data_IF_284195925442
#
_entry.id   IF_284195925442
#
_cell.length_a   1.000
_cell.length_b   1.000
_cell.length_c   1.000
_cell.angle_alpha   90.00
_cell.angle_beta   90.00
_cell.angle_gamma   90.00
#
_symmetry.space_group_name_H-M   'P 1'
#
loop_
_entity.id
_entity.type
_entity.pdbx_description
1 polymer ?
#
# COMPACT_ATOMS: atom_id res chain seq x y z
N UNK A 1 17.86 -44.15 -36.06
CA UNK A 1 18.56 -43.94 -34.69
C UNK A 1 17.92 -42.79 -34.07
N UNK A 2 16.76 -42.71 -32.97
CA UNK A 2 16.29 -41.94 -32.20
C UNK A 2 17.23 -41.88 -31.43
N UNK A 3 18.07 -41.01 -31.10
CA UNK A 3 18.83 -39.94 -29.84
C UNK A 3 18.13 -39.56 -29.23
N UNK A 4 18.43 -40.75 -28.50
CA UNK A 4 18.35 -40.56 -26.51
C UNK A 4 19.04 -39.14 -26.62
N UNK A 5 18.23 -38.23 -26.23
CA UNK A 5 18.55 -36.56 -26.21
C UNK A 5 18.79 -37.07 -24.54
N UNK A 6 19.83 -37.04 -24.38
CA UNK A 6 19.87 -36.98 -22.57
C UNK A 6 19.43 -35.70 -21.96
N UNK A 7 18.42 -36.07 -21.30
CA UNK A 7 17.34 -35.24 -20.64
C UNK A 7 18.38 -34.27 -19.87
N UNK A 8 18.11 -33.09 -20.14
CA UNK A 8 19.49 -32.33 -19.53
C UNK A 8 18.73 -31.61 -18.37
N UNK A 9 18.90 -31.48 -16.95
CA UNK A 9 18.22 -31.52 -15.75
C UNK A 9 19.23 -30.41 -15.03
N UNK A 10 18.39 -29.48 -14.20
CA UNK A 10 18.80 -28.62 -13.03
C UNK A 10 18.57 -28.89 -11.54
N UNK A 11 19.57 -28.78 -11.08
CA UNK A 11 19.06 -28.89 -9.77
C UNK A 11 18.30 -27.88 -8.61
N UNK A 12 17.76 -28.13 -8.08
CA UNK A 12 17.29 -27.37 -7.18
C UNK A 12 17.99 -26.15 -5.87
N UNK A 13 19.64 -26.61 -5.77
CA UNK A 13 20.52 -26.07 -5.48
C UNK A 13 21.06 -25.12 -6.26
N UNK A 14 21.06 -25.52 -7.57
CA UNK A 14 21.41 -24.29 -8.91
C UNK A 14 20.80 -23.16 -9.53
N UNK A 15 19.38 -23.56 -9.01
CA UNK A 15 18.54 -21.90 -8.92
C UNK A 15 18.51 -21.06 -7.64
N UNK A 16 18.02 -20.16 -7.93
CA UNK A 16 17.86 -18.71 -6.94
C UNK A 16 17.00 -18.78 -6.00
N UNK A 17 15.61 -19.21 -7.13
CA UNK A 17 14.36 -18.56 -6.74
C UNK A 17 13.87 -19.66 -5.64
N UNK A 18 13.06 -18.97 -4.55
CA UNK A 18 12.49 -20.10 -3.61
C UNK A 18 11.25 -21.33 -3.81
N UNK A 19 10.26 -20.23 -4.63
CA UNK A 19 8.98 -21.32 -5.62
C UNK A 19 9.61 -22.16 -5.74
N UNK A 20 10.60 -21.90 -7.02
CA UNK A 20 11.01 -23.06 -8.19
C UNK A 20 11.53 -24.17 -7.25
N UNK A 21 12.68 -23.78 -6.42
CA UNK A 21 12.78 -24.48 -5.49
C UNK A 21 11.73 -25.23 -4.80
N UNK A 22 11.33 -25.15 -4.05
CA UNK A 22 9.88 -25.86 -3.58
C UNK A 22 9.38 -26.99 -4.38
N UNK A 23 9.08 -26.32 -5.27
CA UNK A 23 8.53 -27.36 -6.90
C UNK A 23 9.34 -28.01 -7.12
N UNK A 24 10.57 -28.26 -7.52
CA UNK A 24 11.55 -29.27 -8.27
C UNK A 24 11.60 -30.28 -6.95
N UNK A 25 12.03 -29.44 -5.47
CA UNK A 25 11.81 -30.73 -4.23
C UNK A 25 10.19 -31.44 -4.34
N UNK A 26 9.34 -30.51 -4.27
CA UNK A 26 7.90 -31.23 -4.20
C UNK A 26 7.84 -32.07 -5.41
N UNK A 27 7.95 -31.74 -6.64
CA UNK A 27 7.98 -33.17 -7.51
C UNK A 27 8.61 -34.76 -7.36
N UNK A 28 9.70 -34.66 -7.05
CA UNK A 28 10.15 -35.92 -6.21
C UNK A 28 11.26 -36.06 -7.53
N UNK A 29 11.03 -35.56 -8.30
CA UNK A 29 12.18 -36.14 -9.67
C UNK A 29 13.90 -35.83 -9.45
N UNK A 30 14.49 -36.98 -9.29
CA UNK A 30 15.99 -36.80 -9.70
C UNK A 30 17.01 -37.13 -10.90
N UNK A 31 18.17 -36.00 -10.64
CA UNK A 31 18.33 -35.86 -12.01
C UNK A 31 19.68 -35.56 -11.76
N UNK A 32 20.77 -35.58 -12.77
CA UNK A 32 22.38 -35.26 -13.07
C UNK A 32 21.86 -33.91 -13.24
N UNK A 33 22.11 -32.99 -12.57
CA UNK A 33 22.56 -30.90 -12.87
C UNK A 33 23.66 -31.25 -13.71
N UNK A 34 22.60 -30.62 -14.56
CA UNK A 34 23.65 -29.88 -15.74
C UNK A 34 25.02 -28.79 -15.35
N UNK A 35 24.45 -27.62 -13.93
CA UNK A 35 25.37 -26.73 -13.69
C UNK A 35 26.65 -26.98 -12.37
N UNK A 36 25.94 -28.06 -11.51
CA UNK A 36 26.93 -28.39 -10.44
C UNK A 36 27.60 -30.23 -10.53
N UNK A 37 26.67 -30.90 -11.64
CA UNK A 37 27.15 -32.24 -11.73
C UNK A 37 26.49 -33.54 -10.68
N UNK A 38 25.92 -33.12 -9.79
CA UNK A 38 25.12 -33.37 -8.13
C UNK A 38 24.11 -33.96 -8.39
N UNK A 39 23.89 -35.47 -8.23
CA UNK A 39 22.47 -36.10 -8.58
C UNK A 39 21.45 -35.72 -7.37
N UNK A 40 20.51 -34.83 -7.11
CA UNK A 40 19.63 -34.16 -6.78
C UNK A 40 18.20 -34.10 -6.98
N UNK A 41 17.53 -33.88 -6.52
CA UNK A 41 15.83 -33.27 -6.82
C UNK A 41 15.92 -32.18 -7.96
N UNK A 42 15.69 -32.25 -9.12
CA UNK A 42 15.91 -31.82 -10.38
C UNK A 42 14.68 -31.63 -11.48
N UNK A 43 14.60 -30.60 -12.20
CA UNK A 43 13.56 -29.94 -13.59
C UNK A 43 14.18 -30.53 -14.15
N UNK A 44 13.57 -31.12 -15.26
CA UNK A 44 14.25 -31.26 -16.79
C UNK A 44 14.11 -29.46 -17.50
N UNK A 45 15.20 -29.12 -18.09
CA UNK A 45 15.58 -28.02 -18.92
C UNK A 45 15.03 -27.79 -19.92
N UNK A 46 13.89 -28.52 -21.12
CA UNK A 46 13.40 -27.84 -21.80
C UNK A 46 11.70 -27.44 -21.25
N UNK A 47 11.47 -28.74 -19.81
CA UNK A 47 10.46 -27.86 -18.89
C UNK A 47 10.47 -26.75 -18.58
N UNK A 48 11.38 -26.12 -18.28
CA UNK A 48 12.11 -25.10 -17.29
C UNK A 48 12.12 -24.06 -18.82
N UNK A 49 12.32 -24.56 -19.34
CA UNK A 49 12.99 -23.15 -20.59
C UNK A 49 11.05 -22.86 -20.93
N UNK A 50 10.26 -23.39 -21.39
CA UNK A 50 8.80 -23.40 -21.67
C UNK A 50 8.55 -22.57 -20.62
N UNK A 51 8.35 -22.94 -18.92
CA UNK A 51 7.77 -22.23 -17.72
C UNK A 51 8.48 -20.44 -18.09
N UNK A 52 9.87 -20.07 -18.33
CA UNK A 52 10.36 -19.04 -18.57
C UNK A 52 10.05 -18.46 -19.80
N UNK A 53 9.93 -18.94 -20.94
CA UNK A 53 9.02 -18.32 -21.99
C UNK A 53 7.75 -17.63 -22.07
N UNK A 54 6.71 -18.87 -21.21
CA UNK A 54 5.46 -18.38 -20.39
C UNK A 54 5.57 -16.73 -19.43
N UNK A 55 6.18 -16.88 -18.98
CA UNK A 55 6.69 -16.18 -18.03
C UNK A 55 6.57 -14.42 -18.44
N UNK A 56 7.66 -14.79 -19.83
CA UNK A 56 8.39 -13.49 -20.06
C UNK A 56 7.61 -13.12 -21.41
N UNK A 57 6.71 -13.83 -22.00
CA UNK A 57 5.96 -13.74 -22.87
C UNK A 57 5.07 -12.74 -22.57
N UNK A 58 4.40 -13.25 -21.19
CA UNK A 58 3.34 -12.58 -20.37
C UNK A 58 3.82 -11.34 -19.78
N UNK A 59 5.10 -11.09 -19.14
CA UNK A 59 5.82 -10.21 -18.57
C UNK A 59 6.59 -9.04 -18.87
N UNK A 60 6.76 -9.08 -20.16
CA UNK A 60 7.78 -8.66 -20.57
C UNK A 60 7.34 -8.09 -22.09
N UNK A 61 7.83 -6.76 -22.67
CA UNK A 61 7.49 -6.53 -24.14
C UNK A 61 8.87 -6.46 -24.80
N UNK A 62 8.92 -6.35 -26.31
CA UNK A 62 10.01 -5.54 -27.02
C UNK A 62 9.96 -4.18 -26.69
N UNK A 63 11.13 -3.38 -26.20
CA UNK A 63 11.33 -1.90 -25.86
C UNK A 63 10.78 -1.16 -27.19
N UNK A 64 10.48 0.53 -26.89
CA UNK A 64 10.37 0.93 -27.83
C UNK A 64 11.89 1.25 -28.75
N UNK A 65 11.83 1.76 -29.82
CA UNK A 65 13.04 2.25 -30.81
C UNK A 65 12.74 3.96 -30.56
N UNK A 66 13.96 4.50 -30.19
CA UNK A 66 14.21 5.77 -29.72
C UNK A 66 15.61 6.20 -30.52
N UNK A 67 15.81 7.26 -31.30
CA UNK A 67 16.69 8.02 -31.99
C UNK A 67 18.08 8.71 -31.31
N UNK A 68 19.05 8.33 -30.71
CA UNK A 68 20.21 8.79 -30.21
C UNK A 68 20.80 9.85 -31.22
N UNK A 69 20.57 10.88 -30.71
CA UNK A 69 21.03 12.38 -31.45
C UNK A 69 22.90 12.49 -30.90
N UNK A 70 23.84 12.89 -31.90
CA UNK A 70 24.70 13.49 -31.59
C UNK A 70 24.51 15.20 -31.98
N UNK A 71 24.36 15.58 -30.20
CA UNK A 71 24.18 16.68 -29.92
C UNK A 71 24.99 17.67 -30.50
N UNK A 72 26.51 16.99 -30.75
CA UNK A 72 27.94 18.45 -31.19
C UNK A 72 27.54 18.43 -32.74
N UNK A 73 26.92 17.65 -33.36
CA UNK A 73 27.08 17.44 -34.73
C UNK A 73 25.67 17.73 -35.30
N UNK A 74 24.27 17.78 -34.43
CA UNK A 74 23.00 18.75 -34.32
C UNK A 74 22.22 16.96 -35.75
N UNK A 75 22.58 15.84 -35.63
CA UNK A 75 22.03 14.85 -36.42
C UNK A 75 21.91 13.58 -35.70
N UNK A 76 21.01 12.74 -36.29
CA UNK A 76 21.01 11.41 -35.35
C UNK A 76 21.84 10.20 -35.65
N UNK A 77 22.50 9.61 -35.08
CA UNK A 77 23.50 9.08 -34.53
C UNK A 77 23.30 7.75 -34.43
N UNK A 78 22.35 6.96 -34.19
CA UNK A 78 21.80 5.45 -34.37
C UNK A 78 20.48 5.56 -33.88
N UNK A 79 19.63 4.50 -33.71
CA UNK A 79 18.16 3.93 -33.30
C UNK A 79 18.92 3.06 -32.09
N UNK A 80 18.27 3.42 -30.58
CA UNK A 80 18.63 2.16 -29.30
C UNK A 80 17.51 1.81 -29.40
N UNK A 81 16.90 0.76 -28.49
CA UNK A 81 15.86 -0.45 -27.92
C UNK A 81 15.78 0.03 -26.88
N UNK A 82 14.88 0.63 -26.22
CA UNK A 82 14.75 1.07 -24.83
C UNK A 82 14.22 -0.55 -24.33
N UNK A 83 15.10 -0.71 -22.80
CA UNK A 83 15.62 -1.71 -22.16
C UNK A 83 16.20 -2.60 -21.56
N UNK A 84 15.86 -3.82 -21.49
CA UNK A 84 17.68 -4.66 -20.89
C UNK A 84 17.49 -5.86 -21.67
N UNK A 85 18.48 -6.99 -21.67
CA UNK A 85 18.66 -7.98 -22.54
C UNK A 85 17.89 -9.07 -21.82
N UNK A 86 17.66 -10.37 -22.93
CA UNK A 86 16.52 -11.28 -22.45
C UNK A 86 17.46 -11.99 -21.16
N UNK A 87 19.02 -12.02 -21.35
CA UNK A 87 19.77 -12.74 -20.37
C UNK A 87 19.82 -11.76 -19.00
N UNK A 88 19.57 -10.40 -18.86
CA UNK A 88 19.14 -9.74 -18.15
C UNK A 88 17.37 -10.33 -16.71
N UNK A 89 16.61 -10.83 -17.91
CA UNK A 89 15.21 -11.23 -17.37
C UNK A 89 15.28 -12.62 -17.20
N UNK A 90 16.19 -13.41 -17.83
CA UNK A 90 16.29 -14.98 -17.52
C UNK A 90 17.23 -14.99 -16.30
N UNK A 91 18.03 -14.39 -15.88
CA UNK A 91 18.95 -14.32 -14.28
C UNK A 91 18.21 -13.43 -13.03
N UNK A 92 17.42 -12.31 -13.51
CA UNK A 92 15.83 -12.02 -12.87
C UNK A 92 14.99 -13.20 -12.43
N UNK A 93 14.12 -13.40 -12.99
CA UNK A 93 13.44 -14.76 -12.91
C UNK A 93 14.34 -15.79 -12.10
N UNK A 94 15.44 -16.59 -12.72
CA UNK A 94 15.58 -18.06 -12.41
C UNK A 94 16.17 -17.12 -10.69
N UNK A 95 16.55 -15.89 -10.23
CA UNK A 95 17.15 -15.26 -9.29
C UNK A 95 19.17 -15.83 -9.49
N UNK A 96 19.73 -15.99 -10.48
CA UNK A 96 21.14 -16.16 -10.72
C UNK A 96 21.87 -15.10 -10.60
N UNK A 97 22.63 -14.48 -9.77
CA UNK A 97 23.89 -13.21 -10.17
C UNK A 97 24.63 -13.81 -10.66
N UNK A 98 25.53 -14.81 -10.93
CA UNK A 98 26.55 -14.90 -11.36
C UNK A 98 26.41 -14.82 -13.04
N UNK A 99 27.56 -13.79 -14.18
CA UNK A 99 27.06 -13.56 -15.59
C UNK A 99 27.32 -14.90 -16.30
N UNK A 100 28.05 -15.81 -16.02
CA UNK A 100 28.25 -16.68 -16.59
C UNK A 100 27.60 -18.06 -15.91
N UNK A 101 26.14 -18.77 -16.57
CA UNK A 101 26.25 -19.56 -16.03
C UNK A 101 25.85 -21.06 -17.22
N UNK A 102 25.69 -22.06 -17.13
CA UNK A 102 25.53 -23.15 -18.65
C UNK A 102 24.14 -23.11 -18.54
N UNK A 103 23.10 -22.79 -17.48
CA UNK A 103 21.82 -22.79 -16.89
C UNK A 103 20.80 -22.08 -18.15
N UNK A 104 21.46 -20.86 -17.40
CA UNK A 104 20.74 -19.40 -18.83
C UNK A 104 21.50 -19.40 -20.09
N UNK A 105 22.23 -19.98 -20.71
CA UNK A 105 23.15 -20.12 -21.57
C UNK A 105 22.15 -21.30 -22.32
N UNK A 106 21.96 -22.40 -22.02
CA UNK A 106 20.91 -23.05 -22.46
C UNK A 106 19.56 -22.51 -22.61
N UNK A 107 19.03 -21.72 -21.77
CA UNK A 107 17.49 -21.38 -21.88
C UNK A 107 17.84 -20.42 -23.02
N UNK A 108 18.79 -19.35 -23.27
CA UNK A 108 18.46 -18.13 -23.61
C UNK A 108 18.85 -19.20 -25.39
N UNK A 109 19.59 -20.16 -25.85
CA UNK A 109 19.83 -20.96 -27.05
C UNK A 109 18.20 -21.72 -26.60
N UNK A 110 17.61 -22.19 -26.45
CA UNK A 110 16.01 -22.79 -26.45
C UNK A 110 15.22 -21.52 -26.64
N UNK A 111 15.16 -20.40 -26.08
CA UNK A 111 13.71 -19.30 -25.84
C UNK A 111 14.57 -18.74 -28.24
N UNK A 112 15.44 -18.55 -28.27
CA UNK A 112 15.88 -18.49 -29.47
C UNK A 112 15.61 -19.21 -30.54
N UNK A 113 15.68 -20.68 -30.10
CA UNK A 113 15.50 -21.96 -31.20
C UNK A 113 13.87 -22.14 -31.05
N UNK A 114 13.21 -21.82 -30.51
CA UNK A 114 12.06 -21.92 -30.22
C UNK A 114 11.08 -21.19 -31.22
N UNK A 115 11.64 -19.70 -31.63
CA UNK A 115 10.95 -18.78 -32.37
C UNK A 115 11.84 -18.45 -33.50
N UNK A 116 11.77 -19.70 -34.99
CA UNK A 116 12.46 -19.46 -35.84
C UNK A 116 12.17 -18.43 -36.67
N UNK A 117 12.65 -16.97 -36.94
CA UNK A 117 12.21 -16.34 -38.26
C UNK A 117 12.81 -14.64 -37.51
N UNK A 118 12.68 -13.42 -38.55
CA UNK A 118 13.42 -12.21 -38.71
C UNK A 118 11.83 -11.62 -38.12
N UNK A 119 10.95 -12.14 -37.04
CA UNK A 119 10.31 -11.06 -36.19
C UNK A 119 9.68 -12.63 -34.91
N UNK A 120 10.52 -12.87 -34.19
CA UNK A 120 10.35 -14.36 -33.23
C UNK A 120 10.59 -13.28 -32.12
N UNK A 121 9.94 -13.00 -30.93
CA UNK A 121 9.78 -12.34 -29.61
C UNK A 121 10.76 -12.70 -29.25
N UNK A 122 11.53 -13.25 -29.23
CA UNK A 122 12.78 -13.67 -28.03
C UNK A 122 14.55 -13.47 -28.93
N UNK A 123 14.27 -12.64 -29.95
CA UNK A 123 15.06 -12.34 -31.01
C UNK A 123 15.47 -10.50 -30.83
N UNK A 124 14.95 -10.14 -30.23
CA UNK A 124 14.75 -8.57 -29.88
C UNK A 124 15.75 -8.34 -29.37
N UNK A 125 16.27 -7.28 -29.42
CA UNK A 125 17.67 -6.35 -29.01
C UNK A 125 17.88 -6.47 -26.89
N UNK A 126 16.39 -5.88 -26.95
CA UNK A 126 15.64 -5.11 -25.37
C UNK A 126 14.15 -5.38 -25.17
N UNK A 127 14.29 -5.30 -23.97
CA UNK A 127 12.99 -5.78 -23.40
C UNK A 127 12.73 -4.50 -22.17
N UNK A 128 11.31 -4.40 -21.94
CA UNK A 128 10.97 -3.50 -21.05
C UNK A 128 9.76 -4.47 -20.42
N UNK A 129 9.56 -4.50 -18.86
CA UNK A 129 8.75 -4.80 -17.79
C UNK A 129 7.33 -4.51 -18.51
N UNK A 130 6.34 -4.93 -19.02
CA UNK A 130 5.26 -4.40 -19.11
C UNK A 130 4.46 -4.26 -17.78
N UNK A 131 3.84 -3.23 -17.80
CA UNK A 131 2.94 -2.19 -16.65
C UNK A 131 1.59 -2.80 -16.38
N UNK A 132 1.59 -3.22 -15.67
CA UNK A 132 0.31 -3.93 -15.39
C UNK A 132 -0.51 -2.36 -15.07
N UNK A 133 -1.86 -2.61 -15.55
CA UNK A 133 -2.88 -1.67 -14.71
C UNK A 133 -3.75 -2.65 -13.82
N UNK A 134 -3.82 -2.76 -12.84
CA UNK A 134 -4.54 -2.98 -11.49
C UNK A 134 -6.20 -2.78 -11.41
N UNK A 135 -6.63 -3.44 -13.01
CA UNK A 135 -7.63 -3.30 -13.78
C UNK A 135 -8.98 -4.23 -12.30
N UNK A 136 -8.83 -5.76 -12.42
CA UNK A 136 -9.19 -6.50 -11.10
C UNK A 136 -9.57 -6.20 -10.02
N UNK A 137 -8.09 -5.41 -9.52
CA UNK A 137 -8.39 -4.69 -7.78
C UNK A 137 -9.04 -3.67 -8.00
N UNK A 138 -9.07 -2.95 -9.12
CA UNK A 138 -10.33 -2.04 -8.80
C UNK A 138 -11.48 -2.44 -9.61
N UNK A 139 -12.37 -3.26 -10.07
CA UNK A 139 -13.47 -4.04 -9.83
C UNK A 139 -13.29 -3.94 -8.12
N UNK A 140 -12.60 -5.39 -7.85
CA UNK A 140 -12.94 -5.60 -6.64
C UNK A 140 -13.11 -4.25 -5.48
N UNK A 141 -12.55 -3.65 -5.50
CA UNK A 141 -12.23 -2.11 -4.69
C UNK A 141 -13.94 -1.47 -5.07
N UNK A 142 -14.23 -1.28 -6.05
CA UNK A 142 -15.91 -0.73 -6.78
C UNK A 142 -16.53 -1.49 -6.12
N UNK A 143 -16.49 -3.27 -6.14
CA UNK A 143 -17.55 -4.33 -5.24
C UNK A 143 -17.61 -3.95 -3.93
N UNK A 144 -16.40 -4.20 -3.38
CA UNK A 144 -16.14 -3.85 -1.72
C UNK A 144 -16.97 -2.53 -1.48
N UNK A 145 -16.90 -1.15 -2.20
CA UNK A 145 -17.54 -0.25 -2.21
C UNK A 145 -18.95 -0.40 -2.09
N UNK A 146 -19.81 -0.71 -2.97
CA UNK A 146 -20.77 -0.85 -3.70
C UNK A 146 -21.59 -1.70 -3.01
N UNK A 147 -20.61 -3.19 -1.85
CA UNK A 147 -21.48 -3.95 -1.00
C UNK A 147 -21.69 -3.31 0.01
N UNK A 148 -20.62 -2.73 0.62
CA UNK A 148 -20.73 -1.71 1.89
C UNK A 148 -22.10 -0.46 2.04
N UNK A 149 -22.06 0.13 0.73
CA UNK A 149 -23.29 0.99 0.64
C UNK A 149 -24.56 0.69 0.64
N UNK A 150 -24.42 -0.75 -0.70
CA UNK A 150 -26.04 -0.75 -1.36
C UNK A 150 -26.17 -2.31 -1.11
N UNK A 151 -25.66 -3.13 -0.18
CA UNK A 151 -25.51 -4.84 0.03
C UNK A 151 -25.86 -4.99 1.89
N UNK A 152 -24.85 -6.20 1.66
CA UNK A 152 -24.43 -6.01 3.12
C UNK A 152 -23.55 -5.35 3.85
N UNK A 153 -23.64 -4.78 5.36
CA UNK A 153 -22.47 -3.82 5.88
C UNK A 153 -22.20 -4.70 6.88
N UNK A 154 -23.11 -5.62 7.46
CA UNK A 154 -22.26 -5.94 9.25
C UNK A 154 -21.52 -7.16 8.80
N UNK A 155 -22.21 -8.31 7.83
CA UNK A 155 -21.91 -9.56 7.72
C UNK A 155 -21.50 -9.92 6.25
N UNK A 156 -20.17 -9.02 5.71
CA UNK A 156 -20.04 -9.19 4.19
C UNK A 156 -18.47 -9.78 4.38
N UNK A 157 -18.98 -11.20 4.10
CA UNK A 157 -17.55 -11.84 4.03
C UNK A 157 -16.57 -11.40 2.53
N UNK A 158 -17.09 -11.29 1.65
CA UNK A 158 -16.65 -10.74 0.59
C UNK A 158 -15.52 -9.25 0.71
N UNK A 159 -16.22 -8.33 1.02
CA UNK A 159 -15.56 -7.41 2.05
C UNK A 159 -14.21 -7.70 3.02
N UNK A 160 -14.36 -8.63 3.85
CA UNK A 160 -13.14 -9.36 4.26
C UNK A 160 -12.56 -10.08 3.85
N UNK A 161 -12.85 -11.03 3.15
CA UNK A 161 -11.73 -11.42 2.24
C UNK A 161 -10.75 -10.82 1.27
N UNK A 162 -11.76 -9.54 0.84
CA UNK A 162 -11.01 -8.53 0.05
C UNK A 162 -9.99 -7.76 1.24
N UNK A 163 -9.89 -7.30 2.15
CA UNK A 163 -9.35 -6.91 3.37
C UNK A 163 -8.13 -7.86 3.76
N UNK A 164 -8.60 -9.05 3.80
CA UNK A 164 -7.45 -10.33 4.70
C UNK A 164 -6.47 -10.30 3.38
N UNK A 165 -6.57 -10.42 1.90
CA UNK A 165 -6.04 -10.36 0.96
C UNK A 165 -5.41 -8.76 0.40
N UNK A 166 -5.95 -8.01 0.65
CA UNK A 166 -5.43 -6.80 0.16
C UNK A 166 -4.50 -6.56 1.29
N UNK A 167 -4.38 -6.66 2.63
CA UNK A 167 -3.42 -6.49 4.00
C UNK A 167 -2.59 -7.63 4.67
N UNK A 168 -2.85 -8.59 2.94
CA UNK A 168 -1.93 -9.99 3.82
C UNK A 168 -0.73 -9.48 3.48
N UNK A 169 0.47 -9.99 4.39
CA UNK A 169 2.00 -9.44 4.60
C UNK A 169 1.90 -8.08 4.90
N UNK A 170 1.54 -7.42 5.13
CA UNK A 170 1.49 -5.74 5.12
C UNK A 170 2.75 -5.45 6.48
N UNK A 171 2.45 -6.47 7.72
CA UNK A 171 3.82 -6.27 8.19
C UNK A 171 5.24 -6.65 7.75
N UNK A 172 5.47 -6.93 6.81
CA UNK A 172 7.12 -7.22 6.21
C UNK A 172 6.54 -6.30 4.81
N UNK A 173 6.26 -5.29 5.17
CA UNK A 173 6.56 -4.06 3.70
C UNK A 173 7.29 -2.90 4.45
N UNK A 174 8.76 -2.41 4.13
CA UNK A 174 9.58 -1.90 4.19
C UNK A 174 9.92 -0.47 3.49
N UNK A 175 10.34 0.52 3.87
CA UNK A 175 10.31 1.77 2.96
C UNK A 175 11.47 2.03 2.32
N UNK A 176 11.84 2.50 1.25
CA UNK A 176 13.64 2.58 1.07
C UNK A 176 13.95 3.30 1.88
N UNK A 177 15.16 3.16 1.96
CA UNK A 177 16.11 4.27 2.84
C UNK A 177 16.27 4.40 4.60
N UNK A 178 15.99 3.15 5.63
CA UNK A 178 15.91 2.79 6.17
C UNK A 178 14.59 3.76 7.41
N UNK A 179 13.29 4.17 6.41
CA UNK A 179 12.80 4.67 6.42
C UNK A 179 11.57 3.61 7.95
N UNK A 180 10.78 3.65 8.67
CA UNK A 180 10.24 2.57 9.16
C UNK A 180 8.89 2.41 8.66
N UNK A 181 9.27 1.09 8.60
CA UNK A 181 8.04 0.24 7.91
C UNK A 181 6.59 0.34 7.82
N UNK A 182 5.94 0.24 6.97
CA UNK A 182 4.39 0.33 6.41
C UNK A 182 3.59 0.19 8.25
N UNK A 183 4.15 -0.61 8.87
CA UNK A 183 3.37 -1.49 10.18
C UNK A 183 4.86 -1.10 10.89
N UNK A 184 4.70 -0.45 12.08
CA UNK A 184 6.12 0.06 12.97
C UNK A 184 5.65 0.01 14.42
N UNK A 185 6.03 0.33 14.96
CA UNK A 185 6.08 0.04 16.84
C UNK A 185 6.94 1.99 16.85
N UNK A 186 5.53 2.73 17.34
CA UNK A 186 6.26 3.64 18.15
C UNK A 186 6.30 4.09 19.32
N UNK A 187 7.36 4.23 19.72
CA UNK A 187 7.87 4.10 21.06
C UNK A 187 7.37 5.78 21.62
N UNK A 188 7.86 5.34 22.95
CA UNK A 188 7.24 7.34 24.09
C UNK A 188 8.43 8.01 24.05
N UNK A 189 9.58 7.43 24.25
CA UNK A 189 11.23 7.97 24.11
C UNK A 189 11.48 8.37 22.42
N UNK A 190 10.88 7.87 21.69
CA UNK A 190 11.29 8.75 20.21
C UNK A 190 10.10 9.14 19.34
N UNK A 191 8.50 9.60 19.89
CA UNK A 191 6.82 9.95 19.33
C UNK A 191 7.11 11.32 19.00
N UNK A 192 7.07 11.91 18.08
CA UNK A 192 6.68 13.34 18.09
C UNK A 192 5.29 13.29 19.11
N UNK A 193 5.36 14.51 19.56
CA UNK A 193 4.07 15.09 20.13
C UNK A 193 2.72 14.85 19.66
N UNK A 194 2.02 14.55 19.96
CA UNK A 194 0.48 14.47 19.46
C UNK A 194 -0.29 15.41 20.05
N UNK A 195 -0.90 16.11 19.32
CA UNK A 195 -1.66 17.35 19.42
C UNK A 195 -3.40 17.43 19.26
N UNK A 196 -4.24 17.69 19.99
CA UNK A 196 -5.45 17.17 19.41
C UNK A 196 -6.12 18.81 20.05
N UNK A 197 -7.31 18.99 19.60
CA UNK A 197 -7.92 20.73 19.46
C UNK A 197 -10.16 20.26 19.40
N UNK A 198 -10.06 21.28 19.91
CA UNK A 198 -11.44 21.30 19.97
C UNK A 198 -12.28 22.89 19.78
N UNK A 199 -12.83 22.70 18.72
CA UNK A 199 -13.53 23.94 18.34
C UNK A 199 -14.72 24.64 19.72
N UNK A 200 -14.32 25.38 20.09
CA UNK A 200 -15.41 26.19 20.72
C UNK A 200 -15.49 27.51 20.57
N UNK A 201 -15.74 27.94 19.10
CA UNK A 201 -16.43 28.86 18.69
C UNK A 201 -17.88 29.32 18.81
N UNK A 202 -18.67 30.37 19.31
CA UNK A 202 -19.79 30.46 19.39
C UNK A 202 -20.58 30.06 18.24
N UNK A 203 -22.03 29.34 18.52
CA UNK A 203 -22.72 29.33 20.00
C UNK A 203 -22.53 27.88 20.83
N UNK A 204 -21.06 27.36 20.48
CA UNK A 204 -21.09 25.63 20.94
C UNK A 204 -19.57 25.81 21.86
N UNK A 205 -19.10 27.43 22.47
CA UNK A 205 -18.15 27.31 23.39
C UNK A 205 -18.27 26.69 24.68
N UNK A 206 -16.94 25.72 24.66
CA UNK A 206 -16.51 24.49 25.46
C UNK A 206 -15.77 24.71 26.46
N UNK A 207 -14.95 26.28 25.94
CA UNK A 207 -13.62 26.33 27.00
C UNK A 207 -13.88 26.33 28.39
N UNK A 208 -14.50 26.73 29.40
CA UNK A 208 -15.07 26.98 30.47
C UNK A 208 -14.47 25.29 30.78
N UNK A 209 -15.24 24.07 30.84
CA UNK A 209 -15.21 22.92 30.59
C UNK A 209 -13.68 22.41 30.42
N UNK A 210 -13.31 22.67 28.95
CA UNK A 210 -11.67 22.64 28.85
C UNK A 210 -10.62 22.89 29.99
N UNK A 211 -11.21 24.30 30.28
CA UNK A 211 -10.01 24.58 31.04
C UNK A 211 -10.24 24.20 32.74
N UNK A 212 -11.46 23.92 32.89
CA UNK A 212 -11.48 22.68 34.46
C UNK A 212 -10.93 21.71 34.23
N UNK A 213 -11.24 20.99 33.60
CA UNK A 213 -10.51 19.42 33.32
C UNK A 213 -9.67 18.94 31.76
N UNK A 214 -8.71 19.99 31.49
CA UNK A 214 -8.01 19.60 29.81
C UNK A 214 -7.95 18.31 29.66
N UNK A 215 -7.24 17.21 30.37
CA UNK A 215 -7.01 15.94 30.38
C UNK A 215 -8.31 15.34 29.74
N UNK A 216 -9.45 15.39 30.36
CA UNK A 216 -10.94 14.79 30.33
C UNK A 216 -11.73 14.99 28.47
N UNK A 217 -11.28 16.41 28.72
CA UNK A 217 -12.31 17.27 27.61
C UNK A 217 -11.63 17.17 26.13
N UNK A 218 -10.43 17.43 26.41
CA UNK A 218 -9.47 16.53 25.16
C UNK A 218 -9.47 15.14 24.81
N UNK A 219 -9.61 14.38 25.28
CA UNK A 219 -9.19 13.08 25.47
C UNK A 219 -10.56 12.15 24.39
N UNK A 220 -10.78 11.14 24.45
CA UNK A 220 -11.79 10.53 23.27
C UNK A 220 -12.93 10.68 23.67
N UNK A 221 -14.26 11.22 23.06
CA UNK A 221 -15.35 11.71 24.02
C UNK A 221 -15.86 9.88 24.49
N UNK A 222 -16.23 10.31 25.67
CA UNK A 222 -17.24 8.60 26.25
C UNK A 222 -18.15 7.85 24.60
N UNK A 223 -18.41 6.90 24.69
CA UNK A 223 -18.95 6.18 23.95
C UNK A 223 -20.46 6.73 23.31
N UNK A 224 -20.95 7.11 24.44
CA UNK A 224 -22.56 7.91 24.23
C UNK A 224 -22.77 8.89 23.46
N UNK A 225 -21.02 9.72 23.26
CA UNK A 225 -20.85 11.26 23.08
C UNK A 225 -20.06 11.22 21.81
N UNK A 226 -19.78 10.02 21.48
CA UNK A 226 -18.85 9.51 20.16
C UNK A 226 -19.27 9.93 18.61
N UNK A 227 -18.93 11.19 18.22
CA UNK A 227 -19.57 11.86 16.81
C UNK A 227 -18.98 10.46 15.79
N UNK A 228 -19.41 10.27 14.59
CA UNK A 228 -18.87 9.50 13.02
C UNK A 228 -17.70 10.30 12.80
N UNK A 229 -17.03 9.57 12.55
CA UNK A 229 -15.62 10.26 11.62
C UNK A 229 -15.34 9.71 10.93
N UNK A 230 -14.11 10.03 10.20
CA UNK A 230 -13.22 9.42 9.08
C UNK A 230 -12.84 7.72 9.48
N UNK A 231 -11.99 7.24 10.53
CA UNK A 231 -11.77 6.09 11.07
C UNK A 231 -12.57 5.42 11.93
N UNK A 232 -13.38 5.82 12.35
CA UNK A 232 -14.70 5.70 13.10
C UNK A 232 -15.99 5.62 13.26
N UNK A 233 -17.21 4.57 13.50
CA UNK A 233 -18.74 5.17 13.38
C UNK A 233 -18.95 5.80 14.62
N UNK A 234 -20.71 6.33 14.69
CA UNK A 234 -20.71 7.02 15.75
C UNK A 234 -20.95 6.16 17.18
N UNK A 235 -20.28 6.30 18.19
CA UNK A 235 -20.44 5.09 19.23
C UNK A 235 -19.31 4.49 19.23
N UNK A 236 -18.43 5.01 18.92
CA UNK A 236 -16.88 4.24 18.90
C UNK A 236 -15.81 5.06 19.35
N UNK A 237 -15.63 4.92 20.52
CA UNK A 237 -14.75 5.61 20.73
C UNK A 237 -13.05 6.07 20.12
N UNK A 238 -12.59 6.95 19.50
CA UNK A 238 -10.90 6.70 18.96
C UNK A 238 -10.87 8.43 19.69
N UNK A 239 -9.18 8.68 19.29
CA UNK A 239 -8.37 9.46 19.76
C UNK A 239 -7.95 10.31 18.49
N UNK A 240 -8.74 11.33 17.64
CA UNK A 240 -7.80 11.79 16.62
C UNK A 240 -6.99 12.94 17.00
N UNK A 241 -5.71 13.07 16.43
CA UNK A 241 -4.79 13.62 16.60
C UNK A 241 -3.99 14.16 15.46
N UNK A 242 -3.29 15.24 15.47
CA UNK A 242 -2.22 15.42 14.48
C UNK A 242 -0.58 15.85 15.53
N UNK A 243 0.37 15.12 14.65
CA UNK A 243 1.86 15.63 14.92
C UNK A 243 2.07 17.04 14.97
N UNK A 244 1.46 18.05 14.24
CA UNK A 244 1.55 19.41 14.33
C UNK A 244 0.55 20.30 14.88
N UNK A 245 0.50 20.87 15.92
CA UNK A 245 -0.72 21.96 16.06
C UNK A 245 -1.24 22.35 15.60
N UNK A 246 -1.26 22.96 14.74
CA UNK A 246 -1.23 24.19 13.61
C UNK A 246 -2.03 22.67 11.91
N UNK A 247 -1.90 22.06 12.03
CA UNK A 247 -2.67 20.21 11.97
C UNK A 247 -3.70 20.42 12.17
N UNK A 248 -3.83 20.05 13.58
CA UNK A 248 -5.21 19.68 13.93
C UNK A 248 -5.92 21.36 14.27
N UNK A 249 -5.89 22.09 14.35
CA UNK A 249 -6.18 23.66 14.20
C UNK A 249 -7.00 23.24 12.73
N UNK A 250 -6.10 23.08 11.45
CA UNK A 250 -6.66 22.91 10.25
C UNK A 250 -7.53 22.34 10.12
N UNK A 251 -7.46 20.73 10.25
CA UNK A 251 -8.62 19.83 10.35
C UNK A 251 -10.38 20.41 10.83
N UNK A 252 -10.10 21.14 12.05
CA UNK A 252 -11.14 21.73 12.46
C UNK A 252 -12.06 22.46 11.68
N UNK A 253 -11.45 23.09 11.12
CA UNK A 253 -11.87 24.28 9.98
C UNK A 253 -12.67 25.18 10.09
N UNK A 254 -12.29 26.06 11.67
CA UNK A 254 -12.61 26.94 12.69
C UNK A 254 -12.41 28.37 11.78
N UNK A 255 -13.96 28.90 11.44
CA UNK A 255 -14.11 30.14 11.05
C UNK A 255 -13.14 31.30 11.29
N UNK A 256 -12.78 32.14 10.80
CA UNK A 256 -12.14 33.88 11.18
C UNK A 256 -13.04 34.22 11.99
N UNK A 257 -12.69 34.60 12.95
CA UNK A 257 -12.90 34.94 14.48
C UNK A 257 -13.19 34.12 15.66
N UNK A 258 -13.04 32.83 14.94
CA UNK A 258 -13.09 31.56 15.47
C UNK A 258 -12.36 31.39 16.97
N UNK A 259 -12.57 30.21 17.55
CA UNK A 259 -12.04 29.94 19.01
C UNK A 259 -11.64 28.70 18.61
N UNK A 260 -10.37 27.87 18.60
CA UNK A 260 -9.97 26.62 18.71
C UNK A 260 -9.17 26.50 20.57
N UNK A 261 -9.34 25.38 21.29
CA UNK A 261 -8.27 25.38 22.23
C UNK A 261 -7.63 23.87 22.13
N UNK A 262 -6.17 24.11 22.21
CA UNK A 262 -5.44 22.67 21.46
C UNK A 262 -4.53 22.31 22.83
N UNK A 263 -4.29 20.70 22.62
CA UNK A 263 -3.49 20.16 23.92
C UNK A 263 -2.45 19.69 23.79
N UNK A 264 -1.22 19.12 23.79
CA UNK A 264 -0.54 18.27 23.91
C UNK A 264 -0.40 16.57 24.39
N UNK A 265 -0.22 15.69 23.80
CA UNK A 265 -0.59 14.43 24.22
C UNK A 265 0.54 13.40 24.00
N UNK A 266 1.78 12.77 25.29
CA UNK A 266 2.90 12.45 25.05
C UNK A 266 2.54 10.55 25.02
N UNK A 267 3.13 9.81 24.11
CA UNK A 267 2.94 8.30 24.58
C UNK A 267 3.50 7.58 25.48
N UNK A 268 2.63 6.56 26.49
CA UNK A 268 3.01 6.88 27.71
C UNK A 268 3.55 5.15 27.34
N UNK A 269 3.18 3.89 26.64
CA UNK A 269 3.87 2.81 26.17
C UNK A 269 4.06 2.88 24.72
N UNK A 270 4.67 1.74 24.21
CA UNK A 270 4.93 1.75 22.70
C UNK A 270 3.40 1.06 21.97
N UNK A 271 3.34 1.57 20.90
CA UNK A 271 2.04 0.86 20.02
C UNK A 271 2.29 1.17 18.65
N UNK A 272 1.41 -0.25 18.08
CA UNK A 272 1.61 -0.76 16.92
C UNK A 272 0.80 -0.06 15.77
N UNK A 273 1.86 1.18 14.93
CA UNK A 273 1.01 2.04 14.28
C UNK A 273 0.82 1.32 12.67
N UNK A 274 -0.27 1.44 11.89
CA UNK A 274 0.21 1.72 10.66
C UNK A 274 0.04 3.14 10.02
N UNK A 275 1.30 3.17 9.06
CA UNK A 275 1.47 4.75 8.28
C UNK A 275 0.73 4.37 7.07
N UNK A 276 -0.06 5.26 6.84
CA UNK A 276 -0.32 4.93 5.28
C UNK A 276 0.38 6.05 4.16
N UNK A 277 1.28 6.99 4.86
CA UNK A 277 2.04 7.55 4.06
C UNK A 277 3.06 7.01 3.40
N UNK A 278 3.23 5.85 4.43
CA UNK A 278 4.91 5.10 3.76
C UNK A 278 4.37 4.12 2.77
N UNK A 279 3.02 3.70 2.42
CA UNK A 279 2.46 2.85 1.53
C UNK A 279 3.02 3.68 0.03
N UNK A 280 3.05 4.44 -0.56
CA UNK A 280 3.95 5.20 -1.63
C UNK A 280 5.22 5.02 -2.09
N UNK A 281 6.19 4.62 -0.67
CA UNK A 281 6.88 4.33 -1.03
C UNK A 281 7.61 2.68 -0.79
N UNK A 282 6.80 2.15 -0.37
CA UNK A 282 6.82 0.92 0.25
C UNK A 282 7.02 -0.41 -0.59
N UNK A 283 8.03 -1.18 -0.34
CA UNK A 283 8.32 -2.81 -0.51
C UNK A 283 8.05 -3.64 -0.34
N UNK A 284 7.31 -4.63 -0.45
CA UNK A 284 7.72 -6.05 0.30
C UNK A 284 9.10 -6.82 0.47
N UNK A 285 9.81 -6.84 1.21
CA UNK A 285 10.86 -7.52 1.36
C UNK A 285 11.29 -8.69 0.95
N UNK A 286 9.73 -9.72 0.78
CA UNK A 286 9.88 -10.93 -0.29
C UNK A 286 10.11 -11.16 -1.69
N UNK A 287 10.33 -11.00 -2.47
CA UNK A 287 10.62 -11.05 -3.61
C UNK A 287 9.37 -12.18 -3.85
N UNK A 288 8.62 -11.69 -4.77
CA UNK A 288 7.45 -12.17 -5.48
C UNK A 288 8.14 -13.42 -6.43
N UNK A 289 8.03 -14.43 -6.35
CA UNK A 289 8.46 -15.02 -7.30
C UNK A 289 7.57 -14.88 -8.51
N UNK A 290 8.44 -15.19 -9.92
CA UNK A 290 7.62 -15.50 -11.33
C UNK A 290 6.91 -16.75 -11.59
N UNK A 291 7.30 -17.75 -10.82
CA UNK A 291 6.67 -18.94 -11.07
C UNK A 291 5.48 -19.44 -10.16
N UNK A 292 5.04 -18.43 -8.95
CA UNK A 292 3.92 -18.39 -8.17
C UNK A 292 2.77 -18.28 -8.83
N UNK A 293 1.81 -19.15 -8.92
CA UNK A 293 0.22 -19.06 -9.60
C UNK A 293 0.19 -17.78 -9.66
N UNK A 294 -0.19 -17.35 -8.52
CA UNK A 294 -1.01 -15.80 -8.61
C UNK A 294 0.37 -14.87 -8.34
N UNK A 295 1.20 -14.97 -8.88
CA UNK A 295 2.10 -13.71 -9.20
C UNK A 295 1.75 -12.61 -9.94
N UNK A 296 0.73 -12.05 -10.49
CA UNK A 296 0.11 -11.42 -11.07
C UNK A 296 -1.18 -10.61 -10.29
N UNK A 297 -1.84 -11.45 -9.23
CA UNK A 297 -2.48 -10.53 -8.63
C UNK A 297 -1.57 -9.97 -7.07
N UNK A 298 -0.42 -10.72 -7.00
CA UNK A 298 0.24 -9.86 -5.80
C UNK A 298 0.80 -8.85 -6.47
N UNK A 299 1.37 -8.67 -7.81
CA UNK A 299 2.01 -7.23 -8.25
C UNK A 299 0.80 -6.38 -8.38
N UNK A 300 -0.30 -6.86 -9.17
CA UNK A 300 -1.56 -5.54 -8.95
C UNK A 300 -1.76 -4.96 -7.62
N UNK A 301 -1.74 -6.19 -6.78
CA UNK A 301 -1.86 -5.72 -5.09
C UNK A 301 -0.88 -4.54 -5.00
N UNK A 302 0.22 -5.02 -5.26
CA UNK A 302 1.15 -3.93 -4.45
C UNK A 302 1.18 -3.09 -5.27
N UNK A 303 0.86 -2.85 -6.65
CA UNK A 303 0.39 -1.32 -7.65
C UNK A 303 -0.80 -0.35 -6.90
N UNK A 304 -1.65 -1.54 -6.36
CA UNK A 304 -2.56 -0.63 -5.72
C UNK A 304 -2.80 -0.24 -4.22
N UNK A 305 -1.75 -0.74 -3.60
CA UNK A 305 -1.52 -0.85 -2.12
C UNK A 305 -0.40 0.55 -1.93
N UNK A 306 0.01 1.25 -3.12
CA UNK A 306 0.60 2.45 -3.52
C UNK A 306 -0.03 3.34 -3.67
N UNK A 307 -1.21 3.08 -4.60
CA UNK A 307 -2.22 4.32 -4.65
C UNK A 307 -3.26 4.33 -3.65
N UNK A 308 -3.49 3.75 -2.72
CA UNK A 308 -4.43 2.94 -1.59
C UNK A 308 -4.44 4.38 -0.41
N UNK A 309 -2.89 4.94 -0.21
CA UNK A 309 -3.35 6.27 0.32
C UNK A 309 -3.94 7.31 0.57
N UNK A 310 -3.60 7.62 -1.11
CA UNK A 310 -4.30 8.93 -1.62
C UNK A 310 -5.87 8.88 -1.59
N UNK A 311 -6.43 7.18 -1.36
CA UNK A 311 -8.47 7.15 -1.64
C UNK A 311 -8.50 7.18 0.29
N UNK A 312 -7.64 6.98 1.01
CA UNK A 312 -7.53 7.40 2.48
C UNK A 312 -7.47 8.62 2.59
N UNK A 313 -7.01 9.39 1.96
CA UNK A 313 -6.68 10.90 2.32
C UNK A 313 -6.99 11.48 1.97
N UNK A 314 -8.24 11.32 1.08
CA UNK A 314 -9.25 12.32 0.25
C UNK A 314 -10.08 13.22 0.57
N UNK A 315 -9.71 14.26 0.73
CA UNK A 315 -11.11 15.11 1.66
C UNK A 315 -12.56 14.55 1.49
N UNK A 316 -13.41 14.50 2.10
CA UNK A 316 -14.23 14.11 2.31
C UNK A 316 -15.30 15.78 2.76
N UNK A 317 -16.57 16.08 1.63
CA UNK A 317 -17.56 17.05 2.06
C UNK A 317 -17.99 16.86 3.24
N UNK A 318 -17.79 18.03 3.88
CA UNK A 318 -18.98 18.39 5.38
C UNK A 318 -20.09 17.73 5.16
N UNK A 319 -20.73 16.77 5.71
CA UNK A 319 -22.55 16.59 4.94
C UNK A 319 -22.26 15.08 4.66
N UNK A 320 -21.38 15.08 4.19
CA UNK A 320 -21.62 13.72 3.56
C UNK A 320 -20.81 12.07 4.08
N UNK A 321 -21.71 12.05 5.62
CA UNK A 321 -21.07 11.09 6.08
C UNK A 321 -21.10 9.44 6.10
N UNK A 322 -21.89 9.20 4.89
CA UNK A 322 -21.49 8.13 4.16
C UNK A 322 -20.10 7.97 3.23
N UNK A 323 -19.43 8.78 2.98
CA UNK A 323 -18.13 8.64 2.19
C UNK A 323 -17.19 8.12 3.61
N UNK A 324 -17.49 8.27 4.49
CA UNK A 324 -17.12 7.64 6.04
C UNK A 324 -17.03 6.10 5.85
N UNK A 325 -17.79 5.95 4.85
CA UNK A 325 -17.94 4.07 5.67
C UNK A 325 -16.82 3.21 5.19
N UNK A 326 -15.90 3.60 3.66
CA UNK A 326 -15.29 2.17 3.80
C UNK A 326 -14.09 2.97 4.64
N UNK A 327 -13.79 3.70 5.03
CA UNK A 327 -12.51 4.30 5.88
C UNK A 327 -12.64 3.66 7.31
N UNK A 328 -14.09 3.67 7.84
CA UNK A 328 -14.26 3.06 9.22
C UNK A 328 -14.68 1.66 9.00
N UNK A 329 -15.00 0.97 7.86
CA UNK A 329 -14.43 -0.57 7.97
C UNK A 329 -13.20 -0.93 8.02
N UNK A 330 -12.43 -0.25 6.88
CA UNK A 330 -11.16 -0.47 7.04
C UNK A 330 -10.76 -0.02 8.38
N UNK A 331 -10.34 0.80 8.91
CA UNK A 331 -10.22 1.15 10.48
C UNK A 331 -10.25 0.09 12.14
N UNK A 332 -11.65 -0.32 11.37
CA UNK A 332 -12.22 -2.01 12.25
C UNK A 332 -11.39 -2.97 11.85
N UNK A 333 -11.49 -3.49 10.67
CA UNK A 333 -10.38 -4.29 10.11
C UNK A 333 -8.93 -4.07 10.79
N UNK A 334 -8.31 -2.90 10.70
CA UNK A 334 -7.22 -2.58 11.19
C UNK A 334 -6.89 -3.41 12.55
N UNK A 335 -7.97 -2.84 13.41
CA UNK A 335 -8.24 -2.57 14.98
C UNK A 335 -8.43 -4.04 15.51
N UNK A 336 -9.25 -4.73 14.49
CA UNK A 336 -9.41 -6.15 15.34
C UNK A 336 -9.64 -7.35 14.96
N UNK A 337 -9.36 -7.61 13.21
CA UNK A 337 -9.29 -8.23 12.35
C UNK A 337 -8.18 -8.84 11.78
N UNK A 338 -7.03 -7.49 11.84
CA UNK A 338 -5.83 -7.53 11.27
C UNK A 338 -4.86 -8.69 12.76
N UNK A 339 -3.99 -9.37 12.56
CA UNK A 339 -3.22 -9.87 13.56
C UNK A 339 -1.57 -9.78 13.11
N UNK A 340 -0.67 -9.68 14.03
CA UNK A 340 -1.59 -8.48 15.27
C UNK A 340 -2.63 -7.23 15.14
N UNK A 341 -3.13 -7.13 16.54
CA UNK A 341 -3.87 -5.74 16.01
C UNK A 341 -3.09 -4.63 16.07
N UNK A 342 -3.65 -3.50 14.82
CA UNK A 342 -2.96 -2.48 15.18
C UNK A 342 -3.90 -1.59 15.98
N UNK A 343 -2.46 -0.71 16.44
CA UNK A 343 -3.39 0.04 18.03
C UNK A 343 -3.50 1.71 17.38
N UNK A 344 -2.95 2.00 16.21
CA UNK A 344 -3.01 3.05 15.87
C UNK A 344 -3.46 3.58 14.05
N UNK A 345 -3.52 4.34 13.43
CA UNK A 345 -3.48 4.74 12.05
C UNK A 345 -2.87 5.78 11.68
N UNK A 346 -1.67 6.08 11.03
CA UNK A 346 -1.05 7.58 10.56
C UNK A 346 -1.49 7.44 8.62
N UNK A 347 -2.08 9.33 9.13
CA UNK A 347 -2.46 9.05 7.37
C UNK A 347 -2.08 11.08 7.25
N UNK A 348 -2.03 11.14 6.09
CA UNK A 348 -1.44 12.30 5.43
C UNK A 348 -2.97 13.51 5.62
N UNK A 349 -2.50 15.00 6.25
CA UNK A 349 -3.53 15.80 6.12
C UNK A 349 -4.36 16.62 5.17
N UNK A 350 -5.22 16.22 4.55
CA UNK A 350 -6.03 16.53 3.39
C UNK A 350 -6.02 18.20 3.44
N UNK A 351 -6.26 18.76 4.87
CA UNK A 351 -6.63 20.08 4.78
C UNK A 351 -4.89 20.72 4.63
N UNK A 352 -3.56 20.23 5.29
CA UNK A 352 -2.32 20.60 5.51
C UNK A 352 -1.29 19.80 4.35
N UNK A 353 -1.91 19.47 3.11
CA UNK A 353 -0.57 18.89 1.93
C UNK A 353 0.51 19.50 1.95
N UNK A 354 0.85 20.63 1.93
CA UNK A 354 1.64 21.58 1.72
C UNK A 354 2.86 21.23 2.36
N UNK A 355 2.83 21.18 3.83
CA UNK A 355 3.39 21.04 5.07
C UNK A 355 3.40 19.63 5.71
N UNK A 356 3.22 18.68 4.43
CA UNK A 356 3.31 17.24 4.97
C UNK A 356 2.62 16.81 6.28
N UNK A 357 1.84 18.05 6.81
CA UNK A 357 1.02 17.58 7.75
C UNK A 357 0.26 16.22 8.10
N UNK A 358 0.67 15.44 9.38
CA UNK A 358 0.22 14.00 9.59
C UNK A 358 -0.50 14.04 10.55
N UNK A 359 -1.61 13.18 10.58
CA UNK A 359 -2.96 12.75 11.74
C UNK A 359 -2.76 11.97 11.71
N UNK A 360 -2.51 11.35 13.23
CA UNK A 360 -2.75 10.03 13.73
C UNK A 360 -4.59 9.92 14.69
N UNK A 361 -4.64 8.44 14.39
CA UNK A 361 -5.81 7.76 14.96
C UNK A 361 -5.31 6.93 15.89
N UNK A 362 -5.91 7.04 16.95
CA UNK A 362 -5.30 5.75 18.09
C UNK A 362 -6.85 4.86 18.15
N UNK A 363 -6.77 3.81 18.47
CA UNK A 363 -8.07 3.06 18.85
C UNK A 363 -8.75 2.64 19.71
N UNK A 364 -9.28 2.39 20.41
CA UNK A 364 -10.09 1.92 21.73
C UNK A 364 -8.98 1.00 22.59
N UNK A 365 -8.87 0.36 21.93
CA UNK A 365 -7.40 -0.85 22.75
C UNK A 365 -6.14 0.06 23.15
N UNK A 366 -5.97 1.46 22.58
CA UNK A 366 -4.81 2.18 22.78
C UNK A 366 -5.09 2.99 24.13
N UNK A 367 -6.56 3.37 23.97
CA UNK A 367 -6.94 4.57 24.90
C UNK A 367 -8.30 4.50 26.18
N UNK A 368 -8.50 3.11 25.84
CA UNK A 368 -9.75 2.77 27.09
C UNK A 368 -9.36 1.67 27.58
N UNK A 369 -10.02 1.40 28.67
CA UNK A 369 -9.73 0.50 29.80
C UNK A 369 -11.03 -0.78 29.55
N UNK A 370 -12.41 -0.11 28.62
CA UNK A 370 -13.16 -0.96 28.09
C UNK A 370 -12.88 -1.30 26.40
N UNK A 371 -12.09 -1.89 26.14
CA UNK A 371 -11.61 -2.15 25.12
C UNK A 371 -12.89 -2.75 23.73
N UNK A 372 -12.71 -2.74 22.27
CA UNK A 372 -13.51 -3.37 21.08
C UNK A 372 -12.97 -4.73 22.17
N UNK A 373 -13.86 -5.81 22.27
CA UNK A 373 -13.52 -7.45 22.28
C UNK A 373 -12.85 -7.88 21.11
N UNK A 374 -11.95 -8.51 21.29
CA UNK A 374 -11.93 -8.84 19.84
C UNK A 374 -12.61 -9.35 19.28
N UNK A 375 -13.54 -10.25 17.94
CA UNK A 375 -14.06 -10.93 17.47
C UNK A 375 -13.31 -12.46 17.95
N UNK A 376 -14.12 -12.96 18.59
CA UNK A 376 -13.34 -14.89 18.32
C UNK A 376 -13.65 -15.60 17.05
N UNK A 377 -12.08 -16.31 17.18
CA UNK A 377 -11.57 -16.66 16.19
C UNK A 377 -12.26 -17.88 15.40
N UNK A 378 -11.90 -18.35 14.68
CA UNK A 378 -13.18 -19.27 13.86
C UNK A 378 -13.54 -20.26 14.54
N UNK A 379 -12.69 -20.86 15.74
CA UNK A 379 -12.76 -22.11 16.77
C UNK A 379 -13.58 -21.38 17.98
N UNK A 380 -13.59 -20.57 18.35
CA UNK A 380 -14.43 -19.13 19.48
C UNK A 380 -13.62 -19.18 20.52
N UNK A 381 -12.62 -18.99 20.36
CA UNK A 381 -11.43 -18.79 21.30
C UNK A 381 -11.16 -17.20 21.03
N UNK A 382 -11.13 -16.51 22.27
CA UNK A 382 -10.95 -14.93 22.74
C UNK A 382 -9.30 -14.75 23.03
N UNK A 383 -8.91 -14.34 22.13
CA UNK A 383 -7.05 -14.10 22.27
C UNK A 383 -7.35 -13.18 24.02
N UNK A 384 -6.04 -14.15 24.47
CA UNK A 384 -5.77 -13.51 26.00
C UNK A 384 -5.53 -12.29 26.50
N UNK A 385 -6.55 -11.78 27.27
CA UNK A 385 -6.47 -10.65 27.97
C UNK A 385 -5.80 -10.34 28.59
N UNK A 386 -4.61 -9.49 28.96
CA UNK A 386 -3.93 -9.32 30.30
C UNK A 386 -4.73 -8.53 30.81
N UNK A 387 -4.33 -7.84 32.18
CA UNK A 387 -4.73 -6.89 32.82
C UNK A 387 -5.04 -5.89 32.09
N UNK A 388 -6.36 -4.92 32.46
CA UNK A 388 -6.49 -3.60 31.48
C UNK A 388 -5.85 -2.76 31.41
N UNK A 389 -5.22 -2.45 29.91
CA UNK A 389 -4.57 -1.81 29.63
C UNK A 389 -4.51 -0.62 30.61
N UNK A 390 -3.74 0.24 30.80
CA UNK A 390 -3.59 1.96 30.56
C UNK A 390 -3.53 2.37 29.32
N UNK A 391 -4.01 3.48 29.35
CA UNK A 391 -4.09 5.09 28.07
C UNK A 391 -2.79 4.77 27.94
N UNK A 392 -2.54 4.63 26.21
CA UNK A 392 -0.83 4.92 25.64
C UNK A 392 -0.95 6.11 25.51
N UNK A 393 -1.73 7.27 25.84
CA UNK A 393 -1.46 8.44 26.03
C UNK A 393 -1.82 8.95 27.39
N UNK A 394 -1.01 10.29 27.21
CA UNK A 394 -1.06 11.19 28.65
C UNK A 394 -1.36 12.95 27.84
N UNK A 395 -1.65 13.58 29.04
CA UNK A 395 -1.65 14.92 28.93
C UNK A 395 -0.68 15.55 29.42
N UNK A 396 -0.47 16.72 28.45
CA UNK A 396 0.62 17.69 29.19
C UNK A 396 0.16 18.69 29.42
N UNK A 397 0.07 18.87 30.72
CA UNK A 397 -0.93 20.10 31.19
C UNK A 397 -0.25 21.81 30.44
N UNK A 398 1.06 21.95 30.59
CA UNK A 398 1.23 22.96 30.32
C UNK A 398 1.41 23.33 28.67
N UNK A 399 1.36 22.73 27.87
CA UNK A 399 0.51 22.95 26.53
C UNK A 399 -0.29 23.21 26.26
N UNK A 400 -1.31 23.18 26.71
CA UNK A 400 -2.82 23.82 26.76
C UNK A 400 -2.84 25.00 26.17
N UNK A 401 -3.09 25.70 25.12
CA UNK A 401 -3.46 26.61 24.44
C UNK A 401 -4.76 27.50 23.58
N UNK A 402 -4.81 28.84 23.51
CA UNK A 402 -6.15 29.10 23.06
C UNK A 402 -6.10 29.82 21.73
N UNK A 403 -6.80 29.70 20.91
CA UNK A 403 -6.06 30.36 19.71
C UNK A 403 -7.26 31.09 18.67
N UNK A 404 -7.24 31.97 18.53
CA UNK A 404 -7.89 32.84 17.51
C UNK A 404 -7.28 32.92 16.20
N UNK A 405 -8.55 33.02 15.76
CA UNK A 405 -8.51 32.39 14.67
C UNK A 405 -8.78 33.85 13.65
N UNK A 406 -7.61 34.17 13.03
CA UNK A 406 -7.17 35.58 12.62
C UNK A 406 -7.47 36.13 10.98
N UNK A 407 -6.95 34.51 9.95
CA UNK A 407 -7.11 35.04 8.76
C UNK A 407 -7.25 33.01 8.53
N UNK A 408 -8.43 32.58 7.56
CA UNK A 408 -8.12 31.80 6.72
C UNK A 408 -7.35 31.66 5.01
N UNK A 409 -6.37 30.76 5.10
CA UNK A 409 -6.08 30.59 3.36
C UNK A 409 -6.76 29.31 2.94
N UNK A 410 -7.61 30.18 1.45
CA UNK A 410 -8.02 29.43 0.79
C UNK A 410 -7.42 29.42 -0.44
N UNK A 411 -7.36 27.90 -0.77
CA UNK A 411 -6.38 27.23 -1.84
C UNK A 411 -7.41 27.14 -3.12
N UNK A 412 -8.13 27.51 -4.39
CA UNK A 412 -8.56 26.96 -5.07
C UNK A 412 -8.19 26.56 -6.28
N UNK A 413 -8.59 25.11 -7.13
CA UNK A 413 -8.27 24.66 -8.62
C UNK A 413 -8.94 25.23 -9.47
N UNK A 414 -8.37 26.98 -10.15
CA UNK A 414 -9.75 26.80 -10.99
C UNK A 414 -9.78 26.38 -12.63
N UNK A 415 -10.92 25.84 -12.91
CA UNK A 415 -11.16 25.42 -14.24
C UNK A 415 -12.00 26.09 -14.79
N UNK A 416 -11.96 26.62 -16.42
CA UNK A 416 -12.44 27.82 -17.12
C UNK A 416 -14.03 26.85 -17.08
N UNK A 417 -15.16 27.54 -17.84
CA UNK A 417 -16.35 27.14 -17.89
C UNK A 417 -15.88 27.21 -19.55
N UNK A 418 -16.13 26.63 -20.27
CA UNK A 418 -16.53 27.51 -21.81
C UNK A 418 -17.75 26.67 -22.23
N UNK A 419 -18.40 27.68 -23.23
CA UNK A 419 -19.88 27.66 -23.49
C UNK A 419 -20.99 26.48 -23.03
N UNK A 420 -20.50 26.60 -21.39
CA UNK A 420 -21.37 25.77 -19.79
C UNK A 420 -20.99 24.38 -20.19
N UNK A 421 -19.37 24.22 -20.17
CA UNK A 421 -19.03 22.78 -20.07
C UNK A 421 -17.47 23.23 -19.54
N UNK A 422 -16.89 22.66 -18.48
CA UNK A 422 -15.97 22.40 -17.96
C UNK A 422 -14.54 22.42 -19.03
N UNK A 423 -13.61 23.38 -19.21
CA UNK A 423 -12.26 23.18 -20.34
C UNK A 423 -11.64 21.88 -19.67
N UNK A 424 -11.90 21.11 -18.59
CA UNK A 424 -10.93 19.77 -18.45
C UNK A 424 -11.52 18.71 -19.48
N UNK A 425 -13.70 18.99 -19.24
CA UNK A 425 -14.01 18.02 -20.13
C UNK A 425 -14.07 18.12 -21.63
N UNK A 426 -13.62 19.23 -21.86
CA UNK A 426 -13.89 19.54 -23.49
C UNK A 426 -12.17 18.48 -23.91
N UNK A 427 -11.50 19.11 -23.50
CA UNK A 427 -9.87 18.63 -23.50
C UNK A 427 -9.79 17.04 -23.63
N UNK A 428 -10.38 16.38 -22.27
CA UNK A 428 -10.58 15.45 -22.58
C UNK A 428 -11.55 14.16 -23.59
N UNK A 429 -12.53 15.32 -24.32
CA UNK A 429 -13.28 15.17 -25.32
C UNK A 429 -12.57 14.79 -27.11
N UNK A 430 -11.13 15.80 -26.85
CA UNK A 430 -10.43 15.77 -28.06
C UNK A 430 -9.35 14.43 -27.82
N UNK A 431 -8.78 14.19 -27.16
CA UNK A 431 -8.11 13.14 -26.51
C UNK A 431 -8.31 11.90 -26.93
N UNK A 432 -10.00 11.72 -26.99
CA UNK A 432 -10.50 10.42 -27.64
C UNK A 432 -10.75 10.16 -28.70
N UNK A 433 -10.84 11.52 -29.45
CA UNK A 433 -10.91 11.97 -30.58
C UNK A 433 -9.89 11.11 -32.38
N UNK A 434 -8.77 10.37 -31.60
CA UNK A 434 -7.90 10.15 -32.44
C UNK A 434 -7.28 8.58 -32.48
N UNK A 435 -8.16 7.81 -31.81
CA UNK A 435 -8.05 6.43 -32.56
C UNK A 435 -9.75 5.55 -33.03
N UNK A 436 -9.86 5.99 -34.27
CA UNK A 436 -10.87 5.27 -35.03
C UNK A 436 -9.41 4.85 -36.43
#
# INVERSE_FOLDING_TARGET
>A
MKTDKLLESICFECVGDHYLKQRIVGSGVKGKCLNCGEYRFSIELETLSDDIAEILLTNVAPGDLFDVWDIERDRMSYTERRGESLSYYVREILQIHEESNSVIDYVLGTLVSQSPGNEGFFDEGAYERRVWVPVDVEENWLDFRNGLMHKSRFFNHKAREFLEWLFEGIDDYQVWGSGPGVVRPLNPTESKPIFRARDCTPPKDRSSAIFADPTKQLAAPPKELAPAGRMSPAGVPVFYGAFERETCIAELRPPVGGKVISGEFKLTKEIRVFDFTALEDAYDRKVISYFEPDYRRKIERRQFLKSFHSIISRPVVPGQDHEYLQTQVIAEYLATQHSPPIDAVIFASAQNKHERGKNIVLFSQAISPDPLLPVVDEYGHLPWVGEQPDSAIEFVPESLMVHEIEQVKVKTKDTRVIKGQLESDIDDYYERGYWD
#
